data_IF_920281729078
#
_entry.id   IF_920281729078
#
_cell.length_a   1.000
_cell.length_b   1.000
_cell.length_c   1.000
_cell.angle_alpha   90.00
_cell.angle_beta   90.00
_cell.angle_gamma   90.00
#
_symmetry.space_group_name_H-M   'P 1'
#
loop_
_entity.id
_entity.type
_entity.pdbx_description
1 polymer ?
#
# COMPACT_ATOMS: atom_id res chain seq x y z
N UNK A 1 6.55 -20.06 5.20
CA UNK A 1 4.82 -19.72 5.34
C UNK A 1 4.42 -18.43 4.86
N UNK A 2 3.30 -18.01 4.23
CA UNK A 2 3.06 -16.65 4.17
C UNK A 2 2.30 -15.75 4.98
N UNK A 3 3.03 -15.32 6.01
CA UNK A 3 2.87 -14.76 7.33
C UNK A 3 0.83 -14.66 6.79
N UNK A 4 0.05 -14.76 6.03
CA UNK A 4 -1.00 -14.61 5.63
C UNK A 4 -2.04 -15.82 6.27
N UNK A 5 -0.98 -16.81 5.83
CA UNK A 5 -2.08 -18.21 6.57
C UNK A 5 -2.06 -18.31 7.67
N UNK A 6 -0.90 -17.65 8.22
CA UNK A 6 -0.62 -17.36 9.98
C UNK A 6 -1.96 -16.69 10.57
N UNK A 7 -2.51 -15.57 9.71
CA UNK A 7 -3.85 -14.85 10.31
C UNK A 7 -5.23 -15.06 10.35
N UNK A 8 -4.92 -16.25 9.32
CA UNK A 8 -6.34 -17.26 9.02
C UNK A 8 -7.09 -17.95 9.82
N UNK A 9 -6.81 -17.91 11.23
CA UNK A 9 -7.25 -18.96 12.71
C UNK A 9 -6.62 -17.88 13.83
N UNK A 10 -7.67 -18.16 14.61
CA UNK A 10 -6.60 -17.77 16.00
C UNK A 10 -5.59 -18.03 16.63
N UNK A 11 -5.58 -19.16 16.06
CA UNK A 11 -4.35 -20.40 16.69
C UNK A 11 -2.89 -19.50 15.96
N UNK A 12 -2.97 -19.30 14.86
CA UNK A 12 -1.93 -18.57 14.34
C UNK A 12 -1.48 -17.09 14.50
N UNK A 13 -2.94 -16.25 14.85
CA UNK A 13 -2.79 -15.03 15.65
C UNK A 13 -2.05 -15.18 16.92
N UNK A 14 -2.16 -16.20 17.41
CA UNK A 14 -1.60 -16.33 18.95
C UNK A 14 -0.32 -16.97 18.62
N UNK A 15 0.35 -17.54 17.94
CA UNK A 15 1.35 -17.90 17.57
C UNK A 15 2.13 -16.81 17.10
N UNK A 16 1.85 -16.29 16.32
CA UNK A 16 2.36 -14.32 16.00
C UNK A 16 2.79 -13.49 16.86
N UNK A 17 1.30 -13.70 18.10
CA UNK A 17 1.89 -12.81 19.59
C UNK A 17 2.88 -13.46 20.21
N UNK A 18 3.17 -15.08 20.18
CA UNK A 18 4.09 -15.58 21.07
C UNK A 18 5.67 -14.95 20.40
N UNK A 19 5.76 -15.20 19.08
CA UNK A 19 6.75 -14.95 18.41
C UNK A 19 6.99 -13.53 17.98
N UNK A 20 5.99 -12.60 18.26
CA UNK A 20 6.62 -10.79 19.06
C UNK A 20 7.36 -10.93 19.75
N UNK A 21 6.69 -11.78 20.80
CA UNK A 21 6.97 -11.67 22.13
C UNK A 21 8.76 -12.02 22.91
N UNK A 22 8.89 -13.17 22.12
CA UNK A 22 10.18 -13.53 21.96
C UNK A 22 11.03 -12.74 21.22
N UNK A 23 10.72 -12.12 20.27
CA UNK A 23 11.73 -11.18 19.54
C UNK A 23 11.52 -9.23 19.80
N UNK A 24 10.85 -9.87 21.13
CA UNK A 24 11.33 -8.26 21.82
C UNK A 24 10.26 -6.84 20.77
N UNK A 25 9.41 -7.12 19.85
CA UNK A 25 8.56 -6.46 18.90
C UNK A 25 7.42 -6.33 19.07
N UNK A 26 6.94 -6.83 20.34
CA UNK A 26 5.25 -6.20 21.05
C UNK A 26 4.61 -4.96 21.05
N UNK A 27 5.33 -3.95 21.01
CA UNK A 27 5.27 -2.11 20.98
C UNK A 27 5.25 -2.28 19.98
N UNK A 28 5.67 -2.57 18.30
CA UNK A 28 5.85 -1.76 16.82
C UNK A 28 4.63 -2.37 16.64
N UNK A 29 3.86 -1.33 16.08
CA UNK A 29 2.63 -1.08 15.23
C UNK A 29 3.15 -1.43 13.85
N UNK A 30 2.31 -2.59 13.59
CA UNK A 30 2.35 -3.67 12.29
C UNK A 30 1.01 -3.02 11.86
N UNK A 31 1.36 -2.01 10.38
CA UNK A 31 -0.03 -1.71 9.98
C UNK A 31 -0.26 -2.96 8.83
N UNK A 32 -1.22 -3.79 9.25
CA UNK A 32 -1.50 -4.90 7.90
C UNK A 32 -2.57 -4.69 7.28
N UNK A 33 -2.61 -4.57 6.19
CA UNK A 33 -3.67 -4.33 4.64
C UNK A 33 -4.29 -5.64 4.96
N UNK A 34 -5.56 -5.68 5.84
CA UNK A 34 -6.59 -6.98 5.68
C UNK A 34 -7.65 -7.18 4.79
N UNK A 35 -7.38 -5.93 3.62
CA UNK A 35 -7.60 -6.07 2.54
C UNK A 35 -6.47 -6.52 1.95
N UNK A 36 -6.87 -7.31 0.90
CA UNK A 36 -6.09 -7.27 -0.39
C UNK A 36 -6.98 -6.59 -1.75
N UNK A 37 -6.86 -4.94 -0.86
CA UNK A 37 -6.83 -4.16 -2.27
C UNK A 37 -6.00 -4.68 -3.55
N UNK A 38 -6.62 -4.72 -4.30
CA UNK A 38 -5.71 -5.09 -5.77
C UNK A 38 -5.14 -3.78 -6.45
N UNK A 39 -3.62 -3.71 -5.14
CA UNK A 39 -2.62 -2.83 -5.69
C UNK A 39 -2.05 -2.31 -6.66
N UNK A 40 -2.10 -4.14 -7.39
CA UNK A 40 -1.55 -3.99 -8.77
C UNK A 40 -2.31 -3.37 -9.72
N UNK A 41 -3.73 -3.24 -9.50
CA UNK A 41 -4.86 -2.47 -10.55
C UNK A 41 -4.50 -0.90 -10.21
N UNK A 42 -3.67 -0.84 -8.98
CA UNK A 42 -4.27 1.38 -8.68
C UNK A 42 -2.72 1.87 -8.64
N UNK A 43 -1.80 1.19 -7.80
CA UNK A 43 -0.36 1.47 -7.68
C UNK A 43 0.85 1.44 -8.54
N UNK A 44 0.80 0.51 -8.92
CA UNK A 44 2.41 0.11 -9.66
C UNK A 44 2.43 0.63 -11.05
N UNK A 45 1.17 1.76 -11.48
CA UNK A 45 0.94 2.15 -12.99
C UNK A 45 1.52 3.44 -13.21
N UNK A 46 2.01 4.08 -12.19
CA UNK A 46 2.58 5.10 -12.58
C UNK A 46 2.69 6.29 -11.22
N UNK A 47 3.23 7.85 -11.10
CA UNK A 47 3.72 8.37 -10.24
C UNK A 47 2.69 9.80 -10.36
N UNK A 48 1.28 9.14 -11.08
CA UNK A 48 0.26 10.60 -11.03
C UNK A 48 0.81 11.47 -12.36
N UNK A 49 -0.23 12.23 -12.64
CA UNK A 49 0.23 13.57 -13.98
C UNK A 49 1.33 13.90 -13.20
N UNK A 50 2.31 14.55 -14.63
CA UNK A 50 3.34 15.38 -14.40
C UNK A 50 3.50 16.53 -14.75
N UNK A 51 2.86 17.54 -13.13
CA UNK A 51 3.25 18.95 -13.52
C UNK A 51 3.82 19.66 -14.05
N UNK A 52 3.75 21.20 -14.43
CA UNK A 52 4.32 21.66 -15.32
C UNK A 52 6.03 22.06 -15.11
N UNK A 53 7.18 21.92 -15.90
CA UNK A 53 8.27 21.78 -15.32
C UNK A 53 8.56 23.85 -14.69
N UNK A 54 9.79 23.55 -13.44
CA UNK A 54 10.16 24.75 -13.34
C UNK A 54 9.09 25.06 -12.65
N UNK A 55 8.42 24.35 -11.74
CA UNK A 55 7.01 24.35 -10.72
C UNK A 55 7.84 24.10 -9.40
N UNK A 56 7.32 24.58 -8.39
CA UNK A 56 7.52 23.75 -7.22
C UNK A 56 7.24 22.30 -6.96
N UNK A 57 5.91 21.91 -7.43
CA UNK A 57 4.88 21.01 -7.56
C UNK A 57 6.00 20.07 -8.58
N UNK A 58 6.22 20.40 -9.70
CA UNK A 58 7.30 19.37 -10.07
C UNK A 58 8.87 19.14 -9.33
N UNK A 59 9.20 19.91 -8.58
CA UNK A 59 10.24 19.31 -8.10
C UNK A 59 9.94 18.18 -6.50
N UNK A 60 8.65 18.43 -6.23
CA UNK A 60 7.88 17.80 -5.36
C UNK A 60 7.46 16.44 -5.92
N UNK A 61 7.76 16.10 -7.39
CA UNK A 61 6.72 15.15 -8.02
C UNK A 61 7.79 14.36 -8.44
N UNK A 62 8.91 14.92 -9.08
CA UNK A 62 10.28 14.05 -9.13
C UNK A 62 11.01 13.48 -8.03
N UNK A 63 11.24 14.47 -6.78
CA UNK A 63 11.49 13.63 -5.60
C UNK A 63 10.64 12.73 -5.06
N UNK A 64 9.16 12.42 -5.45
CA UNK A 64 8.65 11.03 -4.90
C UNK A 64 8.54 10.09 -6.12
N UNK A 65 9.31 10.25 -7.26
CA UNK A 65 9.50 9.23 -7.74
C UNK A 65 10.78 8.50 -8.32
N UNK A 66 11.84 9.28 -6.85
CA UNK A 66 12.96 8.65 -6.74
C UNK A 66 13.18 7.80 -6.09
N UNK A 67 13.69 6.71 -5.69
CA UNK A 67 14.71 5.91 -4.73
C UNK A 67 15.75 6.94 -3.63
N UNK A 68 15.18 7.32 -2.41
CA UNK A 68 16.16 8.04 -1.50
C UNK A 68 17.56 8.00 -1.13
N UNK A 69 18.13 6.92 -0.99
CA UNK A 69 19.24 6.97 -1.14
C UNK A 69 19.80 6.18 -2.66
N UNK A 70 19.67 5.98 -3.54
CA UNK A 70 20.09 5.73 -5.00
C UNK A 70 20.13 6.61 -5.85
N UNK A 71 18.93 7.56 -5.62
CA UNK A 71 18.46 8.72 -6.31
C UNK A 71 17.61 8.55 -8.06
N UNK A 72 17.96 7.70 -7.89
CA UNK A 72 17.16 6.42 -9.00
C UNK A 72 15.93 6.73 -9.43
N UNK A 73 15.09 6.92 -10.75
CA UNK A 73 13.76 6.84 -10.57
C UNK A 73 13.11 5.44 -10.55
N UNK A 74 12.31 4.95 -9.93
CA UNK A 74 11.77 4.07 -9.67
C UNK A 74 10.97 3.52 -10.75
N UNK A 75 11.04 2.00 -11.46
CA UNK A 75 10.58 1.62 -12.23
C UNK A 75 9.11 1.00 -12.03
N UNK A 76 8.45 1.77 -13.02
CA UNK A 76 6.80 1.54 -13.41
C UNK A 76 7.06 -0.21 -13.63
N UNK A 77 5.91 -0.79 -13.11
CA UNK A 77 5.35 -1.96 -13.66
C UNK A 77 4.87 -1.75 -14.95
N UNK A 78 5.54 -3.24 -16.03
CA UNK A 78 5.42 -3.35 -17.37
C UNK A 78 3.86 -4.17 -17.69
N UNK A 79 3.42 -4.44 -16.35
CA UNK A 79 2.27 -5.04 -16.76
C UNK A 79 1.15 -4.75 -17.27
N UNK A 80 0.29 -5.75 -18.28
CA UNK A 80 -1.04 -5.02 -19.11
C UNK A 80 -2.32 -5.24 -18.09
N UNK A 81 -2.06 -5.22 -16.74
CA UNK A 81 -3.32 -5.71 -15.99
C UNK A 81 -3.90 -3.54 -15.83
N UNK A 82 -5.26 -3.26 -16.52
CA UNK A 82 -5.70 -2.36 -16.31
C UNK A 82 -5.54 -1.37 -14.85
N UNK A 83 -5.51 0.02 -15.04
CA UNK A 83 -5.18 0.75 -14.05
C UNK A 83 -6.68 1.09 -13.74
N UNK A 84 -7.34 1.25 -12.28
CA UNK A 84 -8.38 2.21 -11.96
C UNK A 84 -7.94 2.53 -10.50
N UNK A 85 -8.05 4.12 -10.93
CA UNK A 85 -7.75 5.28 -9.52
C UNK A 85 -8.64 5.41 -9.11
N UNK A 86 -8.66 6.91 -8.27
CA UNK A 86 -10.41 7.07 -7.35
C UNK A 86 -11.26 7.86 -7.91
N UNK A 87 -11.11 7.88 -9.52
CA UNK A 87 -12.02 8.28 -10.54
C UNK A 87 -12.73 7.08 -10.71
N UNK A 88 -12.56 6.11 -11.14
CA UNK A 88 -12.88 4.64 -10.94
C UNK A 88 -13.86 4.56 -9.99
N UNK A 89 -14.90 4.98 -9.45
CA UNK A 89 -15.99 4.45 -8.35
C UNK A 89 -15.60 2.95 -8.25
N UNK A 90 -16.69 2.06 -8.75
CA UNK A 90 -16.71 0.73 -8.37
C UNK A 90 -15.81 0.07 -8.49
N UNK A 91 -14.58 0.51 -9.26
CA UNK A 91 -13.23 -0.17 -9.89
C UNK A 91 -12.30 0.01 -9.09
N UNK A 92 -12.25 0.97 -8.01
CA UNK A 92 -11.17 1.59 -7.56
C UNK A 92 -11.25 1.13 -6.18
N UNK A 93 -10.67 -0.58 -5.61
CA UNK A 93 -10.84 0.03 -3.61
C UNK A 93 -10.33 0.73 -3.32
N UNK A 94 -9.00 1.73 -3.34
CA UNK A 94 -8.35 2.54 -2.84
C UNK A 94 -9.66 3.65 -2.55
N UNK A 95 -10.56 4.16 -3.10
CA UNK A 95 -11.49 5.29 -2.67
C UNK A 95 -12.63 4.77 -1.68
N UNK A 96 -13.19 3.81 -1.58
CA UNK A 96 -13.59 3.20 -0.45
C UNK A 96 -12.93 2.86 1.00
N UNK A 97 -11.73 3.05 0.99
CA UNK A 97 -10.74 2.46 2.21
C UNK A 97 -11.34 3.68 3.27
N UNK A 98 -11.94 4.58 3.44
CA UNK A 98 -12.39 5.90 4.07
C UNK A 98 -13.62 4.98 4.97
N UNK A 99 -14.58 5.10 3.73
CA UNK A 99 -16.01 4.74 4.19
C UNK A 99 -15.80 3.01 4.93
N UNK A 100 -15.08 2.34 4.72
CA UNK A 100 -14.94 0.85 5.04
C UNK A 100 -14.40 1.12 6.72
N UNK A 101 -13.31 1.93 6.86
CA UNK A 101 -12.43 2.31 7.96
C UNK A 101 -13.49 2.73 8.93
N UNK A 102 -14.59 3.71 8.49
CA UNK A 102 -15.71 4.01 9.05
C UNK A 102 -16.42 3.01 9.45
N UNK A 103 -17.14 2.46 8.23
CA UNK A 103 -17.97 0.98 9.02
C UNK A 103 -17.55 0.12 10.05
N UNK A 104 -16.03 -0.13 9.99
CA UNK A 104 -15.81 -1.27 11.23
C UNK A 104 -15.82 -0.83 12.58
N UNK A 105 -15.43 1.10 12.44
CA UNK A 105 -15.51 1.72 13.67
C UNK A 105 -16.85 1.75 14.55
N UNK A 106 -17.50 1.24 13.79
CA UNK A 106 -19.00 1.40 14.16
C UNK A 106 -19.63 0.34 14.97
#
# INVERSE_FOLDING_TARGET
EKVLRVMENPRGIQALKNRCIEARCQDLRIWICAFSINQHASICGGFGPEPPALTPEHAVYDRKRRDTVSTQIYCTCKCRTPKYFNNARDLCELNKFDAMMRHLAA
#
